data_IF_655938984213
#
_entry.id   IF_655938984213
#
_cell.length_a   1.000
_cell.length_b   1.000
_cell.length_c   1.000
_cell.angle_alpha   90.00
_cell.angle_beta   90.00
_cell.angle_gamma   90.00
#
_symmetry.space_group_name_H-M   'P 1'
#
loop_
_entity.id
_entity.type
_entity.pdbx_description
1 polymer ?
#
# COMPACT_ATOMS: atom_id res chain seq x y z
N UNK A 1 7.77 0.07 -6.12
CA UNK A 1 6.71 -0.36 -5.22
C UNK A 1 5.89 -1.30 -4.27
N UNK A 2 5.03 -1.52 -5.36
CA UNK A 2 3.80 -3.13 -4.97
C UNK A 2 4.86 -4.30 -5.41
N UNK A 3 5.55 -4.51 -5.81
CA UNK A 3 6.84 -5.65 -5.78
C UNK A 3 7.39 -6.22 -4.53
N UNK A 4 8.36 -4.71 -4.09
CA UNK A 4 8.74 -4.65 -3.14
C UNK A 4 8.13 -4.51 -1.45
N UNK A 5 6.89 -4.24 -1.68
CA UNK A 5 5.99 -4.37 -0.54
C UNK A 5 5.59 -6.06 -0.18
N UNK A 6 5.20 -6.59 -1.66
CA UNK A 6 4.98 -8.11 -1.56
C UNK A 6 6.19 -8.87 -0.78
N UNK A 7 7.30 -8.81 -1.62
CA UNK A 7 8.55 -9.21 -1.48
C UNK A 7 9.23 -8.79 0.50
N UNK A 8 9.15 -7.80 0.59
CA UNK A 8 9.28 -7.67 2.22
C UNK A 8 8.10 -8.38 3.34
N UNK A 9 6.90 -8.23 2.68
CA UNK A 9 5.86 -8.88 3.75
C UNK A 9 5.86 -10.80 3.49
N UNK A 10 6.41 -11.19 2.29
CA UNK A 10 6.67 -12.82 2.41
C UNK A 10 8.29 -12.72 3.10
N UNK A 11 8.96 -12.23 3.30
CA UNK A 11 9.99 -12.74 4.08
C UNK A 11 10.10 -12.22 5.41
N UNK A 12 9.35 -11.81 5.75
CA UNK A 12 9.44 -11.17 7.72
C UNK A 12 7.56 -12.02 7.92
N UNK A 13 6.94 -12.25 7.18
CA UNK A 13 5.83 -12.82 7.95
C UNK A 13 4.94 -13.81 7.05
N UNK A 14 3.94 -14.76 8.02
CA UNK A 14 3.69 -15.71 7.52
C UNK A 14 2.50 -15.89 8.00
N UNK A 15 0.89 -16.17 7.37
CA UNK A 15 -0.48 -16.57 7.80
C UNK A 15 -1.22 -15.01 8.32
N UNK A 16 -0.12 -13.86 7.49
CA UNK A 16 -0.92 -12.55 8.07
C UNK A 16 -1.55 -11.92 7.13
N UNK A 17 -2.31 -10.84 7.36
CA UNK A 17 -3.33 -10.07 6.28
C UNK A 17 -2.41 -8.97 6.06
N UNK A 18 -2.81 -8.18 4.79
CA UNK A 18 -2.41 -6.86 4.20
C UNK A 18 -2.94 -6.51 3.67
N UNK A 19 -2.89 -4.78 3.74
CA UNK A 19 -4.05 -3.98 2.88
C UNK A 19 -3.35 -3.65 1.66
N UNK A 20 -4.20 -3.46 0.52
CA UNK A 20 -3.68 -2.86 -0.71
C UNK A 20 -5.06 -1.85 -0.86
N UNK A 21 -4.64 -0.46 -0.35
CA UNK A 21 -5.81 0.84 -0.57
C UNK A 21 -4.89 1.18 -2.19
N UNK A 22 -6.56 1.88 -2.44
CA UNK A 22 -6.44 2.46 -3.67
C UNK A 22 -7.95 3.51 -3.89
N UNK A 23 -7.47 4.27 -4.40
CA UNK A 23 -9.25 5.00 -4.50
C UNK A 23 -10.43 4.09 -4.82
N UNK A 24 -10.03 3.05 -6.01
CA UNK A 24 -11.09 1.89 -6.24
C UNK A 24 -9.80 0.41 -6.38
N UNK A 25 -10.76 -0.25 -6.37
CA UNK A 25 -10.98 -1.43 -6.24
C UNK A 25 -10.34 -1.90 -7.96
N UNK A 26 -11.17 -1.05 -8.82
CA UNK A 26 -10.33 -1.25 -10.18
C UNK A 26 -9.47 -0.69 -10.38
N UNK A 27 -8.74 0.36 -9.95
CA UNK A 27 -7.47 0.85 -10.48
C UNK A 27 -6.81 0.15 -9.77
N UNK A 28 -6.60 -0.39 -8.62
CA UNK A 28 -5.67 -1.14 -7.66
C UNK A 28 -5.96 -2.51 -8.87
N UNK A 29 -6.49 -2.80 -9.15
CA UNK A 29 -6.55 -4.21 -9.85
C UNK A 29 -5.72 -3.67 -11.34
N UNK A 30 -5.95 -2.62 -12.31
CA UNK A 30 -5.50 -2.44 -12.80
C UNK A 30 -4.06 -1.52 -12.52
N UNK A 31 -3.40 -1.13 -11.82
CA UNK A 31 -2.33 -0.01 -11.66
C UNK A 31 -1.32 -1.53 -10.36
N UNK A 32 -1.94 -1.80 -10.00
CA UNK A 32 -1.24 -2.46 -8.44
C UNK A 32 -1.24 -4.21 -8.62
N UNK A 33 -1.92 -4.91 -8.89
CA UNK A 33 -2.41 -6.33 -8.60
C UNK A 33 -2.20 -6.77 -10.17
N UNK A 34 -2.60 -6.47 -10.86
CA UNK A 34 -2.74 -6.88 -12.32
C UNK A 34 -1.12 -7.21 -13.30
N UNK A 35 -0.41 -6.10 -12.26
CA UNK A 35 0.89 -6.35 -12.69
C UNK A 35 1.38 -7.66 -11.63
N UNK A 36 1.63 -7.74 -11.16
CA UNK A 36 2.29 -8.59 -9.96
C UNK A 36 2.42 -10.30 -10.61
N UNK A 37 1.00 -10.91 -11.18
CA UNK A 37 1.71 -12.22 -11.95
C UNK A 37 2.54 -11.86 -12.70
N UNK A 38 2.75 -11.38 -13.64
CA UNK A 38 3.94 -11.06 -14.67
C UNK A 38 5.31 -10.52 -13.79
N UNK A 39 5.77 -9.83 -12.48
CA UNK A 39 6.62 -9.70 -12.28
C UNK A 39 7.11 -10.67 -10.66
N UNK A 40 6.39 -11.11 -10.63
CA UNK A 40 6.54 -12.53 -9.73
C UNK A 40 6.73 -13.70 -10.26
N UNK A 41 6.73 -14.14 -11.40
CA UNK A 41 6.15 -15.43 -12.25
C UNK A 41 7.79 -16.07 -12.10
N UNK A 42 7.32 -17.51 -11.76
CA UNK A 42 8.52 -18.45 -11.10
C UNK A 42 8.92 -18.40 -9.73
N UNK A 43 8.33 -17.02 -8.85
CA UNK A 43 8.91 -16.60 -7.43
C UNK A 43 7.68 -16.86 -6.47
N UNK A 44 6.85 -16.62 -6.98
CA UNK A 44 5.31 -17.22 -5.98
C UNK A 44 4.56 -17.44 -6.91
N UNK A 45 3.46 -17.88 -6.06
CA UNK A 45 2.18 -18.60 -6.94
C UNK A 45 1.30 -17.54 -6.24
N UNK A 46 0.15 -17.01 -7.10
CA UNK A 46 -0.67 -16.10 -6.93
C UNK A 46 -1.99 -16.76 -7.00
N UNK A 47 -2.61 -16.62 -6.33
CA UNK A 47 -4.56 -16.89 -5.78
C UNK A 47 -5.47 -15.72 -5.66
N UNK A 48 -5.86 -15.20 -6.68
CA UNK A 48 -6.92 -13.84 -6.95
C UNK A 48 -8.57 -14.65 -6.42
N UNK A 49 -8.94 -14.25 -5.49
CA UNK A 49 -10.68 -14.69 -4.76
C UNK A 49 -11.13 -13.18 -5.41
N UNK A 50 -11.34 -12.86 -6.00
CA UNK A 50 -12.06 -11.39 -6.99
C UNK A 50 -13.39 -11.64 -6.21
N UNK A 51 -13.94 -12.30 -5.48
CA UNK A 51 -15.18 -12.03 -4.95
C UNK A 51 -15.53 -11.70 -3.46
N UNK A 52 -14.19 -12.17 -2.74
CA UNK A 52 -13.43 -11.63 -1.61
C UNK A 52 -13.14 -10.72 -1.77
N UNK A 53 -11.96 -10.15 -3.22
CA UNK A 53 -11.21 -8.57 -3.17
C UNK A 53 -9.93 -9.14 -2.32
N UNK A 54 -9.93 -10.78 -2.55
CA UNK A 54 -8.24 -11.23 -2.26
C UNK A 54 -7.21 -11.67 -3.24
N UNK A 55 -6.30 -11.70 -2.76
CA UNK A 55 -4.98 -11.95 -2.99
C UNK A 55 -4.63 -12.62 -2.31
N UNK A 56 -4.03 -14.15 -2.51
CA UNK A 56 -3.37 -14.45 -2.08
C UNK A 56 -1.90 -15.49 -2.51
N UNK A 57 -0.69 -14.87 -1.65
CA UNK A 57 0.54 -15.09 -2.30
C UNK A 57 1.22 -16.07 -1.25
N UNK A 58 1.99 -17.12 -2.04
CA UNK A 58 2.44 -18.13 -1.65
C UNK A 58 4.26 -17.92 -1.91
N UNK A 59 5.23 -18.18 -1.34
CA UNK A 59 6.22 -18.04 -1.54
C UNK A 59 7.46 -18.97 -0.53
N UNK A 60 8.22 -19.93 -1.12
CA UNK A 60 9.31 -20.43 0.09
C UNK A 60 8.17 -20.92 1.15
N UNK A 61 6.93 -21.53 0.84
CA UNK A 61 6.59 -22.32 1.70
C UNK A 61 5.53 -21.21 2.85
N UNK A 62 5.75 -20.29 2.87
CA UNK A 62 5.16 -19.12 3.71
C UNK A 62 4.04 -18.75 2.75
N UNK A 63 2.32 -18.23 3.66
CA UNK A 63 1.60 -17.94 2.33
C UNK A 63 0.84 -16.60 3.32
N UNK A 64 0.75 -15.67 2.40
CA UNK A 64 -0.04 -14.32 3.28
C UNK A 64 -0.93 -13.82 2.52
N UNK A 65 -2.05 -13.06 3.17
CA UNK A 65 -3.15 -12.74 2.42
C UNK A 65 -3.50 -11.12 2.06
N UNK A 66 -3.79 -10.86 1.04
CA UNK A 66 -4.22 -9.05 0.72
C UNK A 66 -5.15 -9.10 -0.13
N UNK A 67 -6.05 -7.90 1.29
CA UNK A 67 -7.08 -7.34 1.07
C UNK A 67 -7.05 -5.98 -0.05
N UNK A 68 -8.02 -6.10 -0.89
CA UNK A 68 -8.18 -5.10 -1.66
C UNK A 68 -9.16 -4.07 -1.41
N UNK A 69 -8.85 -2.61 -0.97
CA UNK A 69 -10.00 -1.84 -0.59
C UNK A 69 -10.04 -0.53 -1.29
N UNK A 70 -11.06 0.27 -1.58
CA UNK A 70 -11.64 1.28 -2.44
C UNK A 70 -11.58 2.54 -1.24
N UNK A 71 -10.54 3.38 -1.18
CA UNK A 71 -10.98 4.48 -0.40
C UNK A 71 -11.76 5.59 -1.09
N UNK A 72 -12.95 5.84 -1.55
CA UNK A 72 -13.80 6.13 -2.22
C UNK A 72 -14.35 7.02 -1.68
N UNK A 73 -14.75 7.35 -0.33
CA UNK A 73 -15.66 8.06 0.19
C UNK A 73 -15.20 8.38 1.72
N UNK A 74 -16.51 9.31 2.68
CA UNK A 74 -15.66 8.76 3.97
C UNK A 74 -16.11 7.48 4.77
N UNK A 75 -17.14 7.18 4.27
CA UNK A 75 -18.11 5.79 4.57
C UNK A 75 -17.03 4.15 4.33
N UNK A 76 -16.04 4.81 3.25
CA UNK A 76 -14.88 3.34 3.40
C UNK A 76 -14.43 3.25 4.29
N UNK A 77 -14.05 3.30 5.28
CA UNK A 77 -13.40 3.41 6.35
C UNK A 77 -13.88 2.07 6.98
N UNK A 78 -15.10 1.69 6.99
CA UNK A 78 -15.88 0.50 7.56
C UNK A 78 -15.64 -0.43 6.60
N UNK A 79 -14.99 -0.78 5.58
CA UNK A 79 -14.45 -1.74 4.84
C UNK A 79 -13.15 -2.33 6.07
N UNK A 80 -12.69 -1.53 6.22
CA UNK A 80 -11.30 -2.27 7.09
C UNK A 80 -11.69 -1.99 8.49
N UNK A 81 -12.74 -2.04 9.04
CA UNK A 81 -13.11 -2.07 10.47
C UNK A 81 -13.18 -3.75 11.03
N UNK A 82 -12.32 -3.80 11.73
CA UNK A 82 -12.71 -5.23 12.43
C UNK A 82 -11.45 -6.14 12.33
N UNK A 83 -10.71 -5.62 11.02
CA UNK A 83 -9.24 -6.25 10.52
C UNK A 83 -8.20 -5.85 11.82
N UNK A 84 -7.48 -7.09 11.74
CA UNK A 84 -6.00 -6.75 12.20
C UNK A 84 -5.04 -7.33 10.92
N UNK A 85 -3.98 -5.83 10.25
CA UNK A 85 -3.29 -6.03 9.26
C UNK A 85 -1.48 -5.99 9.98
N UNK A 86 -0.89 -6.61 9.32
CA UNK A 86 0.78 -6.42 8.94
C UNK A 86 0.99 -5.55 8.41
N UNK A 87 0.21 -5.08 7.42
CA UNK A 87 1.23 -3.81 6.54
C UNK A 87 0.01 -3.07 6.05
N UNK A 88 0.49 -1.83 5.20
CA UNK A 88 -0.60 -1.36 4.29
C UNK A 88 0.05 -0.98 2.97
N UNK A 89 -0.41 -0.99 2.01
CA UNK A 89 0.11 -0.11 0.78
C UNK A 89 -0.98 0.82 0.18
N UNK A 90 -0.55 1.92 0.16
CA UNK A 90 -1.29 2.74 -0.30
C UNK A 90 -1.17 3.08 -1.66
N UNK A 91 -1.83 2.94 -2.73
CA UNK A 91 -2.05 3.19 -4.34
C UNK A 91 -2.48 4.69 -4.39
N UNK A 92 -1.56 6.03 -4.82
CA UNK A 92 -2.21 7.76 -4.46
C UNK A 92 -2.65 8.06 -3.85
N UNK A 93 -2.38 7.69 -2.71
CA UNK A 93 -3.14 8.55 -1.23
C UNK A 93 -3.61 9.39 -1.26
N UNK A 94 -3.31 10.36 -2.19
CA UNK A 94 -3.66 11.98 -1.83
C UNK A 94 -5.37 11.99 -2.41
N UNK A 95 -5.80 10.62 -3.02
CA UNK A 95 -6.54 10.74 -3.34
C UNK A 95 -8.12 9.76 -2.57
N UNK A 96 -7.66 9.55 -1.19
CA UNK A 96 -8.55 8.79 -0.32
C UNK A 96 -8.65 10.06 0.72
N UNK A 97 -10.30 9.51 1.45
CA UNK A 97 -10.52 10.08 2.43
C UNK A 97 -9.57 10.07 3.37
N UNK A 98 -9.27 11.01 4.45
CA UNK A 98 -8.15 11.14 5.67
C UNK A 98 -8.86 10.12 6.18
N UNK A 99 -10.04 9.58 6.87
CA UNK A 99 -10.50 8.65 8.10
C UNK A 99 -10.57 7.40 7.34
N UNK A 100 -10.17 7.04 6.10
CA UNK A 100 -10.25 5.72 5.27
C UNK A 100 -8.57 5.40 6.01
N UNK A 101 -7.73 6.69 5.60
CA UNK A 101 -6.16 6.33 5.68
C UNK A 101 -5.66 5.78 7.26
N UNK A 102 -6.54 6.86 8.09
CA UNK A 102 -6.44 6.87 9.23
C UNK A 102 -6.47 5.51 9.98
N UNK A 103 -7.96 4.71 9.56
CA UNK A 103 -8.48 3.88 10.16
C UNK A 103 -7.27 2.73 9.50
N UNK A 104 -7.11 2.50 8.12
CA UNK A 104 -6.13 1.12 7.85
C UNK A 104 -5.09 1.37 8.71
N UNK A 105 -4.34 2.61 8.90
CA UNK A 105 -3.10 2.49 9.89
C UNK A 105 -3.53 2.34 11.22
N UNK A 106 -4.94 2.78 11.77
CA UNK A 106 -5.02 1.67 13.19
C UNK A 106 -5.39 0.06 13.50
N UNK A 107 -5.45 -0.02 11.97
CA UNK A 107 -5.35 -1.94 11.76
C UNK A 107 -3.84 -2.55 11.89
N UNK A 108 -3.07 -1.53 11.48
CA UNK A 108 -1.36 -2.46 11.56
C UNK A 108 -0.91 -2.46 12.93
N UNK A 109 -1.47 -3.10 13.46
CA UNK A 109 -0.85 -3.83 14.92
C UNK A 109 -0.16 -5.01 15.19
N UNK A 110 0.32 -5.21 14.87
CA UNK A 110 1.31 -6.65 14.66
C UNK A 110 2.45 -5.89 14.73
N UNK A 111 3.47 -6.51 15.14
CA UNK A 111 4.94 -6.24 15.40
C UNK A 111 5.34 -6.17 14.15
N UNK A 112 6.39 -5.42 13.97
CA UNK A 112 6.87 -4.94 12.49
C UNK A 112 6.50 -4.75 11.23
N UNK A 113 4.92 -4.29 11.74
CA UNK A 113 3.80 -3.18 10.44
C UNK A 113 4.87 -2.61 10.35
N UNK A 114 4.22 -2.09 8.45
CA UNK A 114 4.90 -1.07 7.95
C UNK A 114 3.94 -0.25 6.95
N UNK A 115 4.29 0.81 6.64
CA UNK A 115 3.03 1.52 5.74
C UNK A 115 3.77 1.87 4.64
N UNK A 116 3.16 1.65 3.27
CA UNK A 116 3.51 1.82 2.38
C UNK A 116 2.88 2.95 1.71
N UNK A 117 2.99 4.29 1.12
CA UNK A 117 2.86 5.42 0.20
C UNK A 117 2.99 5.78 -1.01
N UNK A 118 2.73 5.64 -2.29
CA UNK A 118 2.27 6.20 -3.32
C UNK A 118 1.68 7.51 -3.78
N UNK A 119 2.41 8.65 -4.03
CA UNK A 119 1.60 9.53 -4.62
C UNK A 119 2.28 9.98 -5.38
N UNK A 120 1.59 11.16 -6.55
CA UNK A 120 2.23 12.31 -7.45
C UNK A 120 3.05 13.11 -6.17
N UNK A 121 3.69 14.30 -6.83
CA UNK A 121 4.14 15.11 -6.21
C UNK A 121 3.61 16.47 -5.37
N UNK A 122 2.29 16.99 -6.60
CA UNK A 122 1.44 17.65 -5.90
C UNK A 122 0.44 16.68 -4.70
N UNK A 123 0.19 15.75 -4.74
CA UNK A 123 -0.41 15.00 -3.55
C UNK A 123 0.52 15.22 -2.54
N UNK A 124 1.98 15.62 -2.42
CA UNK A 124 2.79 15.59 -1.14
C UNK A 124 2.54 16.62 -0.24
N UNK A 125 2.51 17.86 -0.97
CA UNK A 125 1.85 18.93 -0.08
C UNK A 125 0.64 18.77 0.60
N UNK A 126 -0.26 18.48 0.16
CA UNK A 126 -1.43 17.93 0.55
C UNK A 126 -1.23 16.90 2.10
N UNK A 127 -0.29 16.01 1.76
CA UNK A 127 0.03 14.60 2.54
C UNK A 127 1.05 15.44 3.90
N UNK A 128 1.91 15.83 3.68
CA UNK A 128 2.80 16.70 4.56
C UNK A 128 1.95 17.30 5.51
N UNK A 129 0.96 17.98 5.29
CA UNK A 129 -0.21 19.09 6.33
C UNK A 129 -0.92 17.76 7.03
N UNK A 130 -1.12 16.71 6.28
CA UNK A 130 -1.95 15.90 6.75
C UNK A 130 -1.22 14.43 8.21
N UNK A 131 0.21 14.29 7.23
CA UNK A 131 1.06 13.36 7.96
C UNK A 131 1.37 13.91 9.49
N UNK A 132 1.76 15.11 9.60
CA UNK A 132 2.54 16.20 10.73
C UNK A 132 1.31 15.97 11.95
N UNK A 133 0.42 16.03 11.57
CA UNK A 133 -0.75 15.51 12.44
C UNK A 133 -0.89 13.74 13.05
N UNK A 134 -0.92 12.71 11.89
CA UNK A 134 -0.54 11.62 11.60
C UNK A 134 0.19 10.96 12.48
N UNK A 135 1.43 11.63 12.12
CA UNK A 135 2.75 11.61 13.18
C UNK A 135 2.28 11.35 14.57
N UNK A 136 2.07 12.51 14.93
CA UNK A 136 1.72 12.74 16.41
C UNK A 136 1.03 12.15 16.82
N UNK A 137 -0.19 11.46 16.02
CA UNK A 137 -1.22 9.90 16.55
C UNK A 137 -0.52 9.30 16.65
N UNK A 138 0.33 8.78 15.59
CA UNK A 138 1.00 7.58 15.53
C UNK A 138 1.99 6.95 16.38
N UNK A 139 3.31 8.06 16.71
CA UNK A 139 4.56 8.11 17.78
C UNK A 139 4.11 8.32 19.05
N UNK A 140 2.64 7.92 19.30
CA UNK A 140 1.99 7.43 20.76
C UNK A 140 1.98 5.69 20.80
N UNK A 141 2.09 4.94 19.46
CA UNK A 141 1.90 3.68 19.97
C UNK A 141 3.54 2.83 19.59
N UNK A 142 3.84 1.85 20.52
CA UNK A 142 4.79 0.90 21.07
C UNK A 142 5.95 0.91 19.64
N UNK A 143 5.28 0.67 18.71
CA UNK A 143 5.79 -0.32 17.38
C UNK A 143 6.18 1.38 16.15
N UNK A 144 7.83 0.88 16.20
CA UNK A 144 8.24 1.73 14.90
C UNK A 144 8.17 1.88 13.85
N UNK A 145 7.75 3.19 13.36
CA UNK A 145 6.89 3.47 11.93
C UNK A 145 8.28 3.58 10.93
N UNK A 146 8.28 3.12 10.12
CA UNK A 146 9.32 2.83 8.75
C UNK A 146 8.47 3.44 7.81
N UNK A 147 8.61 4.34 7.79
CA UNK A 147 7.58 4.89 5.94
C UNK A 147 8.71 4.93 5.25
N UNK A 148 8.50 4.52 3.64
CA UNK A 148 8.78 4.36 2.73
C UNK A 148 7.78 5.65 2.16
N UNK A 149 8.30 6.75 1.68
CA UNK A 149 7.48 7.24 0.48
C UNK A 149 8.09 7.49 -0.10
N UNK A 150 7.86 6.60 -1.57
CA UNK A 150 8.30 6.55 -2.61
C UNK A 150 7.39 7.78 -4.03
N UNK A 151 8.34 8.53 -4.06
CA UNK A 151 7.81 9.95 -4.91
C UNK A 151 8.01 9.32 -6.42
N UNK A 152 7.48 8.72 -7.38
CA UNK A 152 7.32 8.96 -8.94
C UNK A 152 8.00 10.69 -9.45
N UNK A 153 9.15 10.81 -9.31
CA UNK A 153 9.50 11.49 -10.58
C UNK A 153 9.29 11.23 -11.32
N UNK A 154 8.80 11.96 -12.45
CA UNK A 154 8.60 11.93 -13.55
C UNK A 154 9.86 12.60 -14.53
N UNK A 155 11.05 11.65 -14.58
CA UNK A 155 12.25 12.35 -15.22
C UNK A 155 11.47 12.77 -16.57
N UNK A 156 11.48 14.06 -16.56
CA UNK A 156 11.97 14.69 -17.96
C UNK A 156 13.26 14.50 -18.42
N UNK A 157 14.12 13.84 -19.06
CA UNK A 157 15.11 14.07 -20.04
C UNK A 157 15.21 15.32 -20.31
N UNK A 158 16.45 15.79 -19.63
CA UNK A 158 17.14 16.89 -20.17
C UNK A 158 17.14 17.05 -21.96
N UNK A 159 16.33 17.56 -22.77
CA UNK A 159 16.59 17.82 -23.88
C UNK A 159 18.17 17.76 -24.33
N UNK A 160 18.96 17.21 -25.33
CA UNK A 160 19.86 17.18 -25.79
C UNK A 160 19.53 18.66 -26.84
N UNK A 161 20.82 19.40 -26.18
CA UNK A 161 21.32 20.54 -26.74
C UNK A 161 21.87 20.71 -28.24
N UNK A 162 21.56 20.73 -28.97
CA UNK A 162 22.44 20.35 -30.51
C UNK A 162 23.38 21.53 -30.20
N UNK A 163 24.64 20.72 -30.33
CA UNK A 163 25.82 21.77 -30.35
C UNK A 163 25.78 21.57 -31.92
N UNK A 164 25.76 22.78 -32.45
CA UNK A 164 26.51 23.63 -33.50
C UNK A 164 27.85 23.61 -33.89
#
# INVERSE_FOLDING_TARGET
MALSFVLWSMEGFEGQRFALCGKTIESLRRNVTGLLPQWLEGICQIEERRSENRLTISMNGRRNDYYLFGGKDEGSYALIQGMTLSGVLFDEVALMPRSFVEQALARCSVEGSKFWFNCNPEGLHKLCGQFSEIENSICRSPYTLTSLITTRQNARLPARSKLS
#
